data_IF_478804807140
#
_entry.id   IF_478804807140
#
_cell.length_a   1.000
_cell.length_b   1.000
_cell.length_c   1.000
_cell.angle_alpha   90.00
_cell.angle_beta   90.00
_cell.angle_gamma   90.00
#
_symmetry.space_group_name_H-M   'P 1'
#
loop_
_entity.id
_entity.type
_entity.pdbx_description
1 polymer ?
#
# COMPACT_ATOMS: atom_id res chain seq x y z
N UNK A 1 5.10 11.32 -46.46
CA UNK A 1 6.12 11.39 -45.35
C UNK A 1 6.02 9.32 -45.40
N UNK A 2 7.66 8.94 -45.37
CA UNK A 2 7.33 7.20 -45.41
C UNK A 2 7.46 7.12 -44.23
N UNK A 3 6.64 5.78 -43.26
CA UNK A 3 6.19 4.86 -42.40
C UNK A 3 7.30 5.38 -41.24
N UNK A 4 8.33 5.00 -41.67
CA UNK A 4 9.89 5.31 -40.66
C UNK A 4 9.81 6.87 -40.34
N UNK A 5 9.57 7.53 -41.35
CA UNK A 5 9.42 9.23 -40.85
C UNK A 5 8.48 9.74 -39.78
N UNK A 6 7.34 9.20 -39.82
CA UNK A 6 5.99 9.49 -39.59
C UNK A 6 6.29 9.10 -37.63
N UNK A 7 6.86 7.13 -37.72
CA UNK A 7 7.04 6.64 -36.53
C UNK A 7 8.27 7.92 -35.15
N UNK A 8 9.25 8.14 -36.71
CA UNK A 8 10.51 8.73 -35.75
C UNK A 8 9.96 10.28 -35.16
N UNK A 9 9.49 10.86 -36.22
CA UNK A 9 9.03 12.20 -35.68
C UNK A 9 8.07 11.98 -34.27
N UNK A 10 6.74 11.36 -34.58
CA UNK A 10 6.22 10.09 -33.19
C UNK A 10 7.21 10.34 -32.04
N UNK A 11 7.85 9.74 -31.96
CA UNK A 11 9.15 9.51 -30.92
C UNK A 11 9.56 10.32 -30.48
N UNK A 12 9.95 11.38 -31.46
CA UNK A 12 10.58 12.96 -31.07
C UNK A 12 9.59 13.87 -29.79
N UNK A 13 8.40 13.56 -30.66
CA UNK A 13 7.22 14.58 -29.75
C UNK A 13 6.89 13.93 -28.44
N UNK A 14 6.72 12.40 -28.15
CA UNK A 14 6.84 11.16 -27.15
C UNK A 14 7.69 11.25 -26.30
N UNK A 15 8.86 11.62 -26.60
CA UNK A 15 10.03 11.62 -26.16
C UNK A 15 9.85 13.09 -24.73
N UNK A 16 9.47 14.09 -25.58
CA UNK A 16 8.95 15.57 -24.62
C UNK A 16 7.81 14.70 -23.64
N UNK A 17 6.92 14.50 -24.15
CA UNK A 17 5.66 13.91 -23.21
C UNK A 17 6.09 12.75 -21.76
N UNK A 18 7.13 12.06 -22.61
CA UNK A 18 7.79 11.03 -21.28
C UNK A 18 8.31 11.65 -20.53
N UNK A 19 9.59 12.61 -20.62
CA UNK A 19 10.08 13.52 -19.92
C UNK A 19 9.59 14.60 -18.85
N UNK A 20 8.28 14.74 -19.68
CA UNK A 20 7.42 15.90 -18.53
C UNK A 20 6.79 14.72 -17.95
N UNK A 21 5.70 13.34 -18.38
CA UNK A 21 5.30 12.79 -17.37
C UNK A 21 6.34 12.01 -16.24
N UNK A 22 7.53 11.90 -16.36
CA UNK A 22 8.81 11.66 -15.31
C UNK A 22 9.23 12.83 -14.86
N UNK A 23 9.10 13.73 -14.96
CA UNK A 23 9.50 14.98 -14.09
C UNK A 23 8.07 14.83 -13.16
N UNK A 24 6.53 15.26 -13.80
CA UNK A 24 5.57 14.86 -12.98
C UNK A 24 5.49 13.73 -11.78
N UNK A 25 6.21 12.59 -12.21
CA UNK A 25 6.01 10.92 -11.46
C UNK A 25 7.31 11.09 -10.11
N UNK A 26 8.23 12.19 -10.42
CA UNK A 26 9.55 12.38 -9.71
C UNK A 26 9.69 13.42 -8.96
N UNK A 27 9.02 14.83 -8.91
CA UNK A 27 8.35 16.01 -8.48
C UNK A 27 8.77 15.34 -6.86
N UNK A 28 8.79 16.36 -6.02
CA UNK A 28 8.65 16.63 -4.59
C UNK A 28 7.32 16.62 -3.94
N UNK A 29 6.40 17.04 -4.73
CA UNK A 29 5.20 17.56 -4.24
C UNK A 29 4.39 16.10 -4.00
N UNK A 30 4.58 14.92 -5.36
CA UNK A 30 3.94 14.05 -5.56
C UNK A 30 4.49 13.23 -4.37
N UNK A 31 5.89 13.32 -3.93
CA UNK A 31 6.13 12.35 -3.10
C UNK A 31 5.98 12.43 -2.04
N UNK A 32 5.48 13.64 -1.64
CA UNK A 32 5.16 14.00 -0.10
C UNK A 32 3.79 13.45 -0.54
N UNK A 33 2.87 13.78 -1.50
CA UNK A 33 1.77 13.51 -1.69
C UNK A 33 1.16 12.50 -1.17
N UNK A 34 2.06 11.08 -1.91
CA UNK A 34 2.44 9.65 -2.17
C UNK A 34 2.69 9.31 -0.63
N UNK A 35 3.71 9.97 0.20
CA UNK A 35 4.22 9.59 1.22
C UNK A 35 3.18 9.85 2.27
N UNK A 36 2.52 10.85 2.40
CA UNK A 36 1.40 11.02 3.28
C UNK A 36 -0.28 10.32 3.49
N UNK A 37 -0.46 10.04 2.07
CA UNK A 37 -1.69 9.66 1.18
C UNK A 37 -1.30 8.14 1.76
N UNK A 38 0.16 7.39 1.87
CA UNK A 38 0.57 5.81 2.70
C UNK A 38 0.33 5.84 3.70
N UNK A 39 0.67 6.77 4.85
CA UNK A 39 0.53 6.97 6.26
C UNK A 39 -0.87 6.70 6.11
N UNK A 40 -1.44 7.72 6.12
CA UNK A 40 -3.30 7.74 6.18
C UNK A 40 -3.84 6.56 5.73
N UNK A 41 -3.69 5.40 4.54
CA UNK A 41 -4.12 4.04 4.92
C UNK A 41 -3.70 3.40 5.46
N UNK A 42 -2.66 3.53 5.98
CA UNK A 42 -2.06 2.61 6.77
C UNK A 42 -2.45 3.02 8.26
N UNK A 43 -2.97 4.18 8.60
CA UNK A 43 -3.23 4.37 10.20
C UNK A 43 -4.41 4.08 10.06
N UNK A 44 -5.69 4.39 9.19
CA UNK A 44 -6.73 3.36 8.82
C UNK A 44 -6.87 1.87 9.24
N UNK A 45 -6.22 1.18 9.08
CA UNK A 45 -6.01 -0.39 9.02
C UNK A 45 -5.39 -0.55 10.83
N UNK A 46 -4.48 0.20 10.83
CA UNK A 46 -3.94 0.34 12.78
C UNK A 46 -5.34 0.48 13.82
N UNK A 47 -6.34 1.56 13.35
CA UNK A 47 -7.27 1.89 13.79
C UNK A 47 -8.33 1.05 13.90
N UNK A 48 -8.76 0.16 13.07
CA UNK A 48 -9.06 -1.36 12.78
C UNK A 48 -8.60 -2.40 13.63
N UNK A 49 -7.42 -2.05 13.67
CA UNK A 49 -6.81 -2.75 14.46
C UNK A 49 -7.10 -2.89 16.23
N UNK A 50 -7.11 -1.53 16.10
CA UNK A 50 -7.14 -0.99 17.64
C UNK A 50 -8.47 -1.18 17.95
N UNK A 51 -9.38 -0.88 17.58
CA UNK A 51 -10.83 -1.40 17.96
C UNK A 51 -11.30 -2.83 17.87
N UNK A 52 -10.37 -3.81 17.41
CA UNK A 52 -10.44 -5.29 17.38
C UNK A 52 -10.00 -5.60 18.66
N UNK A 53 -9.03 -4.62 19.05
CA UNK A 53 -8.47 -4.84 20.32
C UNK A 53 -9.24 -4.44 21.76
N UNK A 54 -9.44 -3.37 21.45
CA UNK A 54 -10.72 -2.96 22.32
C UNK A 54 -11.95 -3.32 22.59
N UNK A 55 -12.69 -4.25 21.51
CA UNK A 55 -13.80 -5.26 21.73
C UNK A 55 -13.08 -6.48 22.60
N UNK A 56 -12.09 -7.14 22.26
CA UNK A 56 -11.41 -8.24 22.77
C UNK A 56 -11.53 -7.71 24.49
N UNK A 57 -10.97 -6.68 24.52
CA UNK A 57 -10.63 -6.27 26.40
C UNK A 57 -11.78 -5.98 27.12
N UNK A 58 -12.94 -5.46 26.21
CA UNK A 58 -14.37 -5.93 26.58
C UNK A 58 -15.16 -6.92 27.05
N UNK A 59 -14.94 -7.90 26.47
CA UNK A 59 -15.22 -8.86 26.81
C UNK A 59 -14.15 -9.73 26.98
N UNK A 60 -13.10 -9.55 27.70
CA UNK A 60 -12.24 -9.95 29.05
C UNK A 60 -12.63 -9.33 30.37
N UNK A 61 -13.31 -7.95 30.23
CA UNK A 61 -13.54 -7.49 31.15
C UNK A 61 -15.05 -8.28 31.73
N UNK A 62 -16.07 -8.04 30.64
CA UNK A 62 -17.02 -9.70 31.29
C UNK A 62 -16.81 -10.54 31.71
N UNK A 63 -15.92 -11.06 31.44
CA UNK A 63 -15.86 -12.85 31.86
C UNK A 63 -14.62 -12.37 33.38
N UNK A 64 -14.54 -11.16 33.36
CA UNK A 64 -13.83 -11.13 34.85
C UNK A 64 -15.05 -10.58 35.79
N UNK A 65 -15.79 -9.63 35.33
CA UNK A 65 -17.01 -9.68 35.86
C UNK A 65 -17.63 -10.91 36.73
N UNK A 66 -18.10 -11.22 36.06
CA UNK A 66 -18.57 -12.92 35.97
C UNK A 66 -18.12 -13.68 36.74
N UNK A 67 -16.78 -13.91 36.79
CA UNK A 67 -15.77 -14.41 37.63
C UNK A 67 -15.92 -13.86 39.25
N UNK A 68 -15.83 -12.28 39.50
CA UNK A 68 -15.99 -11.86 40.35
C UNK A 68 -17.70 -11.90 40.88
N UNK A 69 -18.65 -12.19 40.01
CA UNK A 69 -19.85 -12.58 40.37
C UNK A 69 -20.31 -13.72 41.38
N UNK A 70 -19.35 -14.82 40.40
CA UNK A 70 -19.91 -16.13 40.78
C UNK A 70 -19.13 -16.82 41.97
N UNK A 71 -17.72 -16.05 42.31
CA UNK A 71 -17.01 -15.78 43.69
C UNK A 71 -17.44 -15.48 44.88
N UNK A 72 -18.49 -14.35 44.75
CA UNK A 72 -19.22 -13.65 45.30
C UNK A 72 -20.60 -14.89 46.12
N UNK A 73 -20.95 -15.43 45.63
CA UNK A 73 -21.86 -16.40 45.66
C UNK A 73 -21.84 -17.96 46.12
N UNK A 74 -20.25 -18.16 45.93
CA UNK A 74 -19.50 -19.15 46.53
C UNK A 74 -18.90 -18.84 47.59
N UNK A 75 -18.60 -17.81 47.98
CA UNK A 75 -18.55 -17.06 49.40
C UNK A 75 -19.72 -16.88 50.68
N UNK A 76 -20.75 -16.57 50.16
CA UNK A 76 -21.68 -17.07 50.71
C UNK A 76 -22.19 -18.13 50.98
N UNK A 77 -21.86 -19.29 50.77
CA UNK A 77 -21.81 -20.26 50.92
C UNK A 77 -21.17 -21.18 52.24
N UNK A 78 -19.91 -19.77 52.99
CA UNK A 78 -19.38 -19.89 54.12
C UNK A 78 -20.15 -19.59 54.93
N UNK A 79 -21.44 -18.60 55.06
CA UNK A 79 -22.47 -18.42 55.97
C UNK A 79 -22.42 -19.30 57.07
N UNK A 80 -22.31 -19.65 58.16
CA UNK A 80 -22.63 -20.45 59.02
C UNK A 80 -21.52 -21.28 59.52
N UNK A 81 -20.23 -21.15 59.20
CA UNK A 81 -19.17 -22.20 59.03
C UNK A 81 -18.52 -21.90 60.86
N UNK A 82 -18.56 -20.83 61.42
CA UNK A 82 -18.76 -20.88 62.83
C UNK A 82 -19.00 -21.49 63.28
N UNK A 83 -20.43 -21.58 63.22
CA UNK A 83 -21.55 -22.69 63.55
C UNK A 83 -20.95 -24.07 64.23
N UNK A 84 -20.99 -24.37 62.82
CA UNK A 84 -20.50 -25.88 62.24
C UNK A 84 -18.98 -25.89 63.03
N UNK A 85 -18.04 -25.10 63.41
CA UNK A 85 -16.85 -25.08 63.98
C UNK A 85 -17.06 -25.50 65.36
N UNK A 86 -17.96 -24.50 66.11
CA UNK A 86 -18.09 -24.69 67.27
C UNK A 86 -18.76 -25.94 68.00
N UNK A 87 -19.51 -27.25 67.06
CA UNK A 87 -20.26 -27.93 67.34
C UNK A 87 -19.37 -28.80 66.88
N UNK A 88 -17.79 -28.95 66.52
CA UNK A 88 -16.49 -30.12 66.59
C UNK A 88 -17.11 -30.73 65.14
N UNK A 89 -17.84 -30.15 64.50
CA UNK A 89 -17.88 -30.66 63.00
C UNK A 89 -17.12 -30.82 61.63
N UNK A 90 -16.55 -31.93 60.82
CA UNK A 90 -15.63 -31.90 59.99
C UNK A 90 -15.60 -30.44 59.11
N UNK A 91 -14.68 -29.63 59.15
CA UNK A 91 -14.28 -28.33 58.70
C UNK A 91 -13.53 -28.58 57.13
N UNK A 92 -12.84 -29.90 57.04
CA UNK A 92 -11.97 -30.26 56.01
C UNK A 92 -12.41 -29.78 54.78
N UNK A 93 -13.86 -30.39 54.32
CA UNK A 93 -14.03 -29.70 53.19
C UNK A 93 -14.16 -28.20 52.79
N UNK A 94 -14.66 -27.61 53.97
CA UNK A 94 -14.48 -25.96 54.19
C UNK A 94 -12.88 -25.40 53.82
N UNK A 95 -12.21 -25.98 54.19
CA UNK A 95 -10.53 -25.51 54.63
C UNK A 95 -10.29 -25.94 52.52
N UNK A 96 -10.62 -26.79 51.71
CA UNK A 96 -10.21 -27.21 50.62
C UNK A 96 -10.91 -26.42 49.91
N UNK A 97 -12.46 -25.79 49.94
CA UNK A 97 -13.40 -24.82 49.29
C UNK A 97 -12.19 -23.61 49.81
N UNK A 98 -12.32 -23.27 50.16
CA UNK A 98 -12.38 -21.96 50.86
C UNK A 98 -10.38 -21.77 50.16
N UNK A 99 -9.15 -22.90 50.03
CA UNK A 99 -7.97 -22.66 49.37
C UNK A 99 -8.53 -22.82 48.21
N UNK A 100 -8.75 -23.43 47.59
CA UNK A 100 -10.03 -23.45 46.05
C UNK A 100 -10.51 -21.48 45.74
N UNK A 101 -11.07 -20.99 46.60
CA UNK A 101 -11.52 -19.94 46.03
C UNK A 101 -10.66 -18.69 46.10
N UNK A 102 -9.73 -18.68 47.35
CA UNK A 102 -8.27 -17.93 47.16
C UNK A 102 -7.30 -17.93 46.52
N UNK A 103 -7.41 -19.31 45.33
CA UNK A 103 -6.40 -19.35 44.11
C UNK A 103 -7.41 -18.92 42.87
N UNK A 104 -8.48 -19.01 43.19
CA UNK A 104 -9.38 -18.46 41.85
C UNK A 104 -9.54 -16.68 42.16
N UNK A 105 -9.71 -16.29 42.77
CA UNK A 105 -9.59 -14.93 43.37
C UNK A 105 -8.12 -14.29 43.37
N UNK A 106 -7.04 -15.00 43.72
CA UNK A 106 -5.53 -14.52 43.16
C UNK A 106 -5.17 -14.43 42.01
N UNK A 107 -5.96 -15.80 40.80
CA UNK A 107 -5.72 -15.58 39.29
C UNK A 107 -7.18 -14.32 38.84
N UNK A 108 -7.64 -14.13 39.41
CA UNK A 108 -8.88 -13.29 39.39
C UNK A 108 -8.31 -11.78 38.95
N UNK A 109 -7.41 -11.16 40.05
CA UNK A 109 -6.90 -10.42 40.50
C UNK A 109 -5.52 -10.26 39.54
N UNK A 110 -5.02 -11.28 39.33
CA UNK A 110 -3.99 -11.19 38.04
C UNK A 110 -4.59 -10.68 36.86
N UNK A 111 -5.63 -11.14 36.72
CA UNK A 111 -6.40 -11.21 35.12
C UNK A 111 -6.60 -9.60 35.25
N UNK A 112 -6.99 -9.36 36.08
CA UNK A 112 -8.07 -7.69 36.25
C UNK A 112 -6.51 -6.35 36.15
N UNK A 113 -5.45 -7.08 36.32
CA UNK A 113 -4.09 -6.50 36.38
C UNK A 113 -3.73 -5.96 35.31
N UNK A 114 -3.52 -7.13 34.97
CA UNK A 114 -3.15 -7.16 33.13
C UNK A 114 -4.31 -6.58 32.26
N UNK A 115 -5.36 -6.84 32.50
CA UNK A 115 -6.55 -6.41 31.63
C UNK A 115 -6.01 -4.43 31.35
N UNK A 116 -6.13 -4.14 32.95
CA UNK A 116 -5.87 -2.79 33.07
C UNK A 116 -5.29 -2.12 32.51
N UNK A 117 -3.80 -2.55 32.85
CA UNK A 117 -2.81 -2.40 31.75
C UNK A 117 -2.55 -2.20 30.41
N UNK A 118 -3.24 -3.28 29.67
CA UNK A 118 -3.97 -3.53 28.61
C UNK A 118 -4.52 -2.63 27.84
N UNK A 119 -5.70 -2.18 29.05
CA UNK A 119 -6.83 -1.15 28.24
C UNK A 119 -5.84 0.53 28.27
N UNK A 120 -5.11 0.63 29.20
CA UNK A 120 -3.97 1.84 29.06
C UNK A 120 -3.34 1.92 27.75
N UNK A 121 -2.51 0.70 27.89
CA UNK A 121 -1.56 1.13 26.50
C UNK A 121 -2.42 0.89 25.46
N UNK A 122 -3.42 0.51 25.11
CA UNK A 122 -4.28 1.07 23.97
C UNK A 122 -5.20 1.87 23.96
N UNK A 123 -5.20 2.39 25.08
CA UNK A 123 -5.83 3.87 25.22
C UNK A 123 -4.92 5.45 24.55
N UNK A 124 -3.69 4.69 24.95
CA UNK A 124 -2.46 5.52 24.66
C UNK A 124 -2.14 5.42 22.99
N UNK A 125 -2.16 4.42 22.66
CA UNK A 125 -1.91 4.15 21.14
C UNK A 125 -2.54 4.73 20.82
N UNK A 126 -4.18 4.85 20.60
CA UNK A 126 -5.36 5.35 20.55
C UNK A 126 -5.09 6.94 20.29
N UNK A 127 -4.79 7.43 21.43
CA UNK A 127 -4.57 8.64 21.56
C UNK A 127 -3.52 9.19 20.45
N UNK A 128 -1.98 8.48 20.64
CA UNK A 128 -1.21 9.27 19.91
C UNK A 128 -0.86 8.81 18.16
N UNK A 129 -2.04 7.93 17.43
CA UNK A 129 -2.27 7.72 16.66
C UNK A 129 -3.52 8.77 16.05
N UNK A 130 -4.31 8.59 16.86
CA UNK A 130 -5.69 10.35 16.45
C UNK A 130 -4.76 11.38 15.94
N UNK A 131 -3.90 11.95 17.37
CA UNK A 131 -2.62 12.99 17.30
C UNK A 131 -2.04 13.37 15.61
N UNK A 132 -1.69 11.77 15.10
CA UNK A 132 -0.47 11.56 14.39
C UNK A 132 -1.60 11.74 12.64
N UNK A 133 -2.81 11.41 13.07
CA UNK A 133 -3.62 11.14 11.80
C UNK A 133 -4.10 12.84 11.34
N UNK A 134 -4.27 13.20 12.74
CA UNK A 134 -5.19 15.04 12.78
C UNK A 134 -3.60 15.92 12.11
N UNK A 135 -2.57 15.20 12.59
CA UNK A 135 -1.39 16.53 11.73
C UNK A 135 -1.33 16.16 10.01
N UNK A 136 -1.44 14.75 9.94
CA UNK A 136 -0.95 14.27 8.73
C UNK A 136 -2.04 14.61 7.96
N UNK A 137 -3.54 14.46 8.23
CA UNK A 137 -4.64 15.19 7.41
C UNK A 137 -4.80 16.38 6.93
N UNK A 138 -4.01 17.61 7.48
CA UNK A 138 -3.56 18.56 7.10
C UNK A 138 -2.83 18.86 6.31
N UNK A 139 -1.43 18.09 6.14
CA UNK A 139 -0.28 17.97 5.24
C UNK A 139 -1.19 17.40 4.50
N UNK A 140 -1.65 16.43 4.61
CA UNK A 140 -2.08 15.61 3.06
C UNK A 140 -2.95 16.40 2.25
N UNK A 141 -3.79 17.85 2.49
CA UNK A 141 -4.39 18.77 2.42
C UNK A 141 -3.62 19.89 1.34
N UNK A 142 -2.52 20.30 2.28
CA UNK A 142 -1.61 20.98 1.49
C UNK A 142 -0.33 20.28 0.46
N UNK A 143 -0.28 19.37 0.41
CA UNK A 143 0.62 18.41 -0.73
C UNK A 143 -0.50 18.40 -1.88
N UNK A 144 -1.96 17.72 -1.54
CA UNK A 144 -2.80 17.75 -2.58
C UNK A 144 -2.43 18.64 -3.35
N UNK A 145 -3.02 20.05 -2.72
CA UNK A 145 -3.24 21.47 -2.91
C UNK A 145 -1.56 21.50 -4.13
N UNK A 146 -0.39 21.77 -3.28
CA UNK A 146 0.72 21.45 -4.14
C UNK A 146 0.91 21.12 -5.22
N UNK A 147 0.75 19.68 -5.20
CA UNK A 147 0.67 18.76 -6.83
C UNK A 147 -0.35 18.96 -7.33
N UNK A 148 -1.56 19.31 -7.00
CA UNK A 148 -2.56 19.85 -8.26
C UNK A 148 -2.21 21.07 -8.66
N UNK A 149 -1.59 22.11 -8.24
CA UNK A 149 -1.00 23.35 -8.88
C UNK A 149 0.21 22.80 -9.86
N UNK A 150 1.03 21.82 -9.24
CA UNK A 150 2.44 21.57 -10.36
C UNK A 150 1.57 21.11 -11.39
N UNK A 151 1.02 19.91 -11.24
CA UNK A 151 -0.44 19.40 -12.39
C UNK A 151 -0.55 20.16 -13.50
N UNK A 152 -1.73 21.35 -12.68
CA UNK A 152 -1.58 22.17 -13.84
C UNK A 152 -1.04 23.11 -14.43
N UNK A 153 -0.26 23.60 -13.82
CA UNK A 153 0.55 24.15 -14.11
C UNK A 153 1.25 23.74 -15.88
N UNK A 154 1.53 22.34 -15.89
CA UNK A 154 1.83 21.85 -16.77
C UNK A 154 1.02 20.79 -17.89
N UNK A 155 -0.22 21.70 -17.52
CA UNK A 155 -1.29 20.54 -18.85
C UNK A 155 -1.67 21.16 -19.94
N UNK A 156 -1.81 22.32 -19.98
CA UNK A 156 -1.45 22.64 -21.34
C UNK A 156 -0.23 22.67 -22.28
N UNK A 157 0.86 22.25 -21.75
CA UNK A 157 2.02 21.76 -22.15
C UNK A 157 1.96 20.16 -22.49
N UNK A 158 1.10 19.42 -21.97
CA UNK A 158 0.61 18.14 -22.20
C UNK A 158 -0.36 18.28 -23.10
N UNK A 159 -0.99 18.57 -22.93
CA UNK A 159 -2.01 18.77 -24.26
C UNK A 159 -1.71 19.23 -25.60
N UNK A 160 -0.99 20.45 -25.72
CA UNK A 160 -0.16 20.67 -26.54
C UNK A 160 0.21 19.25 -27.55
N UNK A 161 1.25 18.66 -26.66
CA UNK A 161 2.15 17.76 -26.90
C UNK A 161 1.15 16.28 -27.33
N UNK A 162 0.18 15.96 -26.79
CA UNK A 162 -0.77 14.94 -26.79
C UNK A 162 -1.72 15.53 -28.81
N UNK A 163 -2.18 16.62 -28.85
CA UNK A 163 -2.66 17.15 -29.57
C UNK A 163 -1.83 16.81 -31.24
N UNK A 164 -0.21 17.37 -30.49
CA UNK A 164 0.55 17.08 -31.57
C UNK A 164 0.75 15.55 -32.06
N UNK A 165 0.90 14.73 -31.05
CA UNK A 165 1.17 13.00 -31.60
C UNK A 165 -0.03 13.10 -31.91
N UNK A 166 -1.78 13.05 -31.61
CA UNK A 166 -2.66 12.61 -32.57
C UNK A 166 -2.69 13.34 -33.78
N UNK A 167 -1.93 14.27 -33.90
CA UNK A 167 -1.64 14.98 -35.71
C UNK A 167 -0.93 13.57 -36.40
N UNK A 168 -0.02 13.49 -35.65
CA UNK A 168 1.70 12.88 -36.19
C UNK A 168 0.66 10.98 -36.59
N UNK A 169 0.21 10.75 -35.63
CA UNK A 169 -0.53 9.14 -35.25
C UNK A 169 -1.21 8.86 -36.43
N UNK A 170 -2.00 9.60 -37.35
CA UNK A 170 -2.72 9.71 -38.38
C UNK A 170 -1.77 9.09 -39.64
N UNK A 171 -0.48 9.42 -39.94
CA UNK A 171 0.79 9.38 -40.86
C UNK A 171 1.05 7.73 -40.51
N UNK A 172 0.86 7.08 -39.98
CA UNK A 172 1.59 6.05 -39.31
C UNK A 172 0.37 4.64 -39.13
N UNK A 173 0.78 4.02 -39.62
CA UNK A 173 -0.17 2.31 -40.07
C UNK A 173 -0.38 1.99 -38.59
N UNK A 174 -1.90 1.40 -38.20
CA UNK A 174 -2.03 1.02 -37.47
C UNK A 174 -1.32 -0.24 -36.43
N UNK A 175 -0.83 -0.61 -37.27
CA UNK A 175 0.19 -2.41 -36.73
C UNK A 175 1.09 -1.71 -36.26
N UNK A 176 2.08 -0.59 -36.36
CA UNK A 176 2.94 -0.24 -36.07
C UNK A 176 2.80 0.83 -34.67
N UNK A 177 2.01 1.84 -35.01
CA UNK A 177 1.26 2.35 -33.91
C UNK A 177 1.01 1.05 -32.41
N UNK A 178 0.15 0.25 -32.77
CA UNK A 178 -0.15 -1.06 -32.18
C UNK A 178 1.29 -1.13 -31.11
N UNK A 179 1.87 -1.77 -31.64
CA UNK A 179 3.68 -2.04 -31.34
C UNK A 179 4.15 -0.93 -30.12
N UNK A 180 4.18 0.51 -30.87
CA UNK A 180 4.84 1.17 -30.53
C UNK A 180 4.28 1.71 -29.07
N UNK A 181 2.71 1.60 -29.00
CA UNK A 181 1.67 2.02 -27.72
C UNK A 181 2.21 0.99 -26.53
N UNK A 182 2.42 -0.45 -27.32
CA UNK A 182 2.52 -1.73 -26.42
C UNK A 182 3.82 -1.32 -25.35
N UNK A 183 4.89 -1.12 -26.00
CA UNK A 183 6.35 -0.99 -25.20
C UNK A 183 6.34 0.81 -24.61
N UNK A 184 5.48 1.58 -25.32
CA UNK A 184 5.38 2.72 -24.23
C UNK A 184 4.83 3.06 -22.82
N UNK A 185 3.59 1.73 -22.95
CA UNK A 185 2.69 1.41 -21.70
C UNK A 185 3.65 0.54 -21.04
N UNK A 186 5.21 -0.31 -21.14
CA UNK A 186 5.92 -1.07 -20.28
C UNK A 186 7.00 0.42 -20.13
N UNK A 187 6.52 1.53 -20.21
CA UNK A 187 7.68 2.93 -19.67
C UNK A 187 8.86 2.22 -20.20
N UNK A 188 8.91 1.47 -21.50
CA UNK A 188 10.18 1.50 -21.99
C UNK A 188 10.48 2.23 -23.25
N UNK A 189 11.26 2.87 -22.73
CA UNK A 189 11.31 4.77 -23.85
C UNK A 189 13.29 4.30 -24.23
N UNK A 190 13.75 5.02 -25.61
CA UNK A 190 13.42 4.98 -26.73
C UNK A 190 12.41 3.64 -27.22
N UNK A 191 11.27 3.83 -27.93
CA UNK A 191 11.17 2.52 -28.78
C UNK A 191 11.55 2.23 -29.73
N UNK A 192 12.08 3.15 -30.74
CA UNK A 192 12.62 3.05 -32.28
C UNK A 192 14.00 3.48 -32.02
N UNK A 193 14.87 2.72 -32.85
CA UNK A 193 15.85 2.48 -32.79
C UNK A 193 16.68 1.86 -33.81
N UNK A 194 17.72 3.31 -34.59
CA UNK A 194 18.69 2.23 -35.73
C UNK A 194 19.61 1.50 -35.12
N UNK A 195 19.21 0.48 -36.25
CA UNK A 195 20.47 -0.76 -36.11
C UNK A 195 21.92 -0.43 -35.80
N UNK A 196 22.57 -0.72 -34.90
CA UNK A 196 24.20 -0.38 -35.51
C UNK A 196 24.98 -1.92 -35.54
N UNK A 197 25.91 -2.10 -36.40
CA UNK A 197 26.72 -3.14 -36.60
C UNK A 197 25.57 -4.76 -36.75
N UNK A 198 24.55 -4.69 -37.27
CA UNK A 198 23.72 -5.80 -37.29
C UNK A 198 22.93 -6.26 -35.74
N UNK A 199 23.49 -5.14 -34.49
CA UNK A 199 23.10 -5.38 -33.42
C UNK A 199 21.78 -4.27 -32.85
N UNK A 200 20.88 -4.98 -32.05
CA UNK A 200 20.00 -3.75 -31.04
C UNK A 200 20.72 -3.10 -30.30
N UNK A 201 20.91 -1.55 -30.53
CA UNK A 201 21.45 -0.98 -29.40
C UNK A 201 21.25 -0.68 -28.18
N UNK A 202 19.70 -0.91 -27.90
CA UNK A 202 19.87 -1.36 -26.46
C UNK A 202 19.84 -2.67 -25.77
N UNK A 203 19.23 -3.82 -26.18
CA UNK A 203 19.93 -5.09 -25.72
C UNK A 203 21.46 -6.01 -25.83
N UNK A 204 21.92 -5.10 -26.99
CA UNK A 204 23.16 -6.51 -27.28
C UNK A 204 22.82 -7.45 -28.31
N UNK A 205 21.70 -7.88 -28.33
CA UNK A 205 21.13 -8.91 -29.47
C UNK A 205 21.54 -8.79 -30.78
N UNK A 206 21.98 -9.64 -31.52
CA UNK A 206 22.14 -9.82 -32.57
C UNK A 206 21.09 -10.52 -33.48
N UNK A 207 20.96 -9.26 -34.54
CA UNK A 207 20.11 -9.66 -35.22
C UNK A 207 20.26 -10.68 -36.25
N UNK A 208 19.09 -11.66 -36.61
CA UNK A 208 19.37 -12.34 -37.66
C UNK A 208 19.25 -12.05 -39.24
N UNK A 209 20.10 -13.05 -39.97
CA UNK A 209 20.18 -12.13 -41.51
C UNK A 209 19.13 -12.42 -41.78
N UNK A 210 18.16 -13.40 -41.80
CA UNK A 210 16.99 -13.34 -42.14
C UNK A 210 15.92 -12.22 -42.25
N UNK A 211 15.76 -11.78 -40.72
CA UNK A 211 15.46 -10.39 -40.16
C UNK A 211 16.44 -9.27 -40.70
N UNK A 212 16.99 -9.21 -41.51
CA UNK A 212 18.20 -8.41 -41.51
C UNK A 212 17.76 -7.92 -43.02
N UNK A 213 17.16 -8.91 -43.76
CA UNK A 213 16.74 -9.00 -45.00
C UNK A 213 15.22 -8.20 -45.32
N UNK A 214 14.40 -7.70 -44.18
CA UNK A 214 13.14 -7.35 -43.82
C UNK A 214 13.53 -6.06 -43.37
N UNK A 215 14.76 -5.81 -43.40
CA UNK A 215 15.13 -4.33 -42.24
C UNK A 215 15.43 -3.68 -43.83
N UNK A 216 15.36 -4.22 -44.80
CA UNK A 216 15.77 -3.16 -45.95
C UNK A 216 14.34 -2.57 -46.84
N UNK A 217 13.50 -3.68 -46.17
CA UNK A 217 12.22 -2.80 -46.37
C UNK A 217 10.96 -2.10 -46.08
N UNK A 218 11.46 -2.01 -44.64
CA UNK A 218 10.79 -1.31 -43.49
C UNK A 218 11.85 -1.28 -42.02
N UNK A 219 10.34 -1.61 -40.62
CA UNK A 219 10.93 -1.48 -39.73
C UNK A 219 11.38 -3.43 -39.34
N UNK A 220 11.80 -3.81 -38.49
CA UNK A 220 11.43 -5.07 -37.74
C UNK A 220 11.48 -4.72 -36.11
N UNK A 221 11.29 -6.01 -35.24
CA UNK A 221 11.19 -6.25 -33.94
C UNK A 221 12.18 -6.78 -33.10
N UNK A 222 13.02 -6.22 -32.36
CA UNK A 222 13.87 -7.15 -31.76
C UNK A 222 13.34 -8.28 -31.25
N UNK A 223 13.80 -9.40 -31.57
CA UNK A 223 13.40 -10.70 -30.91
C UNK A 223 13.16 -11.00 -29.31
N UNK A 224 14.56 -10.14 -28.71
CA UNK A 224 14.66 -10.17 -27.27
C UNK A 224 13.94 -8.54 -26.59
N UNK A 225 14.63 -7.85 -26.68
CA UNK A 225 13.98 -6.60 -26.05
C UNK A 225 12.25 -5.89 -26.71
N UNK A 226 11.87 -6.65 -28.44
CA UNK A 226 10.76 -6.26 -28.89
C UNK A 226 10.92 -4.49 -29.02
N UNK A 227 11.86 -3.99 -28.98
CA UNK A 227 11.85 -2.39 -29.93
C UNK A 227 11.91 -2.50 -31.17
N UNK A 228 11.95 -1.48 -31.67
CA UNK A 228 11.12 -1.21 -32.91
C UNK A 228 12.76 -1.19 -33.51
N UNK A 229 13.47 -1.33 -34.43
CA UNK A 229 14.56 -1.62 -35.07
C UNK A 229 14.13 -0.79 -36.63
N UNK A 230 15.38 -0.30 -36.94
CA UNK A 230 15.47 0.65 -38.64
C UNK A 230 16.96 0.78 -39.15
N UNK A 231 16.97 0.82 -40.05
CA UNK A 231 18.22 1.16 -40.99
C UNK A 231 18.49 2.35 -41.25
N UNK A 232 19.43 2.25 -39.93
CA UNK A 232 19.92 4.13 -40.60
C UNK A 232 20.66 4.41 -42.18
N UNK A 233 19.84 5.46 -42.59
CA UNK A 233 20.57 5.51 -44.06
C UNK A 233 21.81 5.82 -44.54
#
# INVERSE_FOLDING_TARGET
>A
MSELTAILKYQETDKKLFALERELASCDERKEFVKVKKFLESAAEKLDSLESKARGLKEKAAAVEEGCTAAEKDLADFAGIDELIKSGGDVSYYKKAAQKQLDALRKTKSELAALVKSVKETDQEYKELKKQVIAMQKKYTEANEKYKAVKASRDDERKALEKELAGIAKDIPEEAMNKYLAKRKEKVFPVVFPLTDGRCPCCGMEVPLAAMSKLKEGVIECESCRRILYQAQ
#
